data_IF_284275010557
#
_entry.id   IF_284275010557
#
_cell.length_a   1.000
_cell.length_b   1.000
_cell.length_c   1.000
_cell.angle_alpha   90.00
_cell.angle_beta   90.00
_cell.angle_gamma   90.00
#
_symmetry.space_group_name_H-M   'P 1'
#
loop_
_entity.id
_entity.type
_entity.pdbx_description
1 polymer ?
#
# COMPACT_ATOMS: atom_id res chain seq x y z
N UNK A 1 17.49 -1.41 -4.47
CA UNK A 1 16.59 -0.49 -3.82
C UNK A 1 15.34 -1.54 -4.05
N UNK A 2 15.43 -2.61 -4.22
CA UNK A 2 14.70 -3.93 -3.91
C UNK A 2 13.44 -3.97 -2.33
N UNK A 3 14.81 -3.73 -1.60
CA UNK A 3 13.29 -3.42 0.09
C UNK A 3 12.36 -2.75 -0.50
N UNK A 4 12.61 -1.63 -0.70
CA UNK A 4 11.46 -0.42 -0.51
C UNK A 4 10.70 -0.84 -1.45
N UNK A 5 10.44 -1.21 -2.77
CA UNK A 5 9.59 -2.10 -3.09
C UNK A 5 8.77 -3.44 -2.70
N UNK A 6 9.84 -3.81 -1.81
CA UNK A 6 8.91 -5.42 -1.56
C UNK A 6 8.06 -4.81 0.01
N UNK A 7 8.67 -3.97 0.64
CA UNK A 7 7.76 -3.00 1.78
C UNK A 7 6.30 -2.52 1.02
N UNK A 8 6.64 -1.75 0.11
CA UNK A 8 5.34 -1.49 -0.38
C UNK A 8 4.48 -2.25 -0.83
N UNK A 9 4.76 -3.36 -1.23
CA UNK A 9 3.84 -4.49 -1.57
C UNK A 9 3.52 -5.30 -0.22
N UNK A 10 4.41 -5.21 1.21
CA UNK A 10 3.46 -6.03 2.34
C UNK A 10 2.93 -5.04 2.08
N UNK A 11 2.77 -3.62 2.47
CA UNK A 11 1.99 -2.66 2.84
C UNK A 11 0.42 -2.43 2.22
N UNK A 12 0.68 -2.96 0.98
CA UNK A 12 -0.36 -2.37 0.29
C UNK A 12 -1.17 -3.76 0.28
N UNK A 13 -0.63 -5.42 0.50
CA UNK A 13 -1.47 -6.29 1.13
C UNK A 13 -1.81 -6.60 2.60
N UNK A 14 -1.49 -5.79 3.47
CA UNK A 14 -1.59 -5.57 4.72
C UNK A 14 -2.90 -4.39 4.83
N UNK A 15 -2.62 -3.48 4.17
CA UNK A 15 -3.77 -2.54 4.14
C UNK A 15 -5.05 -2.93 3.17
N UNK A 16 -4.76 -3.78 2.28
CA UNK A 16 -6.37 -4.16 1.29
C UNK A 16 -6.75 -5.49 2.41
N UNK A 17 -6.24 -6.13 3.31
CA UNK A 17 -6.96 -7.20 4.50
C UNK A 17 -7.46 -6.19 5.58
N UNK A 18 -7.23 -5.66 5.87
CA UNK A 18 -7.99 -4.74 6.96
C UNK A 18 -9.18 -3.52 6.13
N UNK A 19 -8.67 -3.20 5.10
CA UNK A 19 -9.31 -2.63 4.26
C UNK A 19 -11.03 -3.06 3.72
N UNK A 20 -10.57 -4.32 2.81
CA UNK A 20 -11.62 -4.75 2.16
C UNK A 20 -12.45 -6.07 2.70
N UNK A 21 -11.12 -6.58 3.05
CA UNK A 21 -11.18 -8.28 4.14
C UNK A 21 -12.17 -8.43 4.88
N UNK A 22 -11.89 -7.16 5.75
CA UNK A 22 -12.37 -6.70 7.26
C UNK A 22 -11.55 -8.20 8.05
N UNK A 23 -10.43 -8.46 8.12
CA UNK A 23 -10.03 -9.66 8.56
C UNK A 23 -9.49 -9.10 10.63
N UNK A 24 -9.83 -9.48 11.02
CA UNK A 24 -10.63 -8.60 12.80
C UNK A 24 -9.07 -8.46 12.92
N UNK A 25 -8.05 -8.87 12.61
CA UNK A 25 -6.41 -8.73 13.42
C UNK A 25 -5.84 -7.38 12.62
N UNK A 26 -6.75 -6.95 11.48
CA UNK A 26 -6.07 -5.83 10.77
C UNK A 26 -7.39 -4.97 10.12
N UNK A 27 -8.73 -5.00 10.84
CA UNK A 27 -10.04 -4.21 10.66
C UNK A 27 -9.79 -2.53 11.18
N UNK A 28 -8.73 -2.42 11.89
CA UNK A 28 -8.66 -1.04 12.16
C UNK A 28 -8.65 0.06 10.60
N UNK A 29 -9.54 0.41 10.68
CA UNK A 29 -9.57 1.35 9.21
C UNK A 29 -8.33 2.68 9.34
N UNK A 30 -8.31 2.92 10.63
CA UNK A 30 -7.28 3.63 10.46
C UNK A 30 -5.55 2.99 10.45
N UNK A 31 -5.71 1.89 11.53
CA UNK A 31 -4.38 0.97 10.80
C UNK A 31 -4.05 0.43 9.12
N UNK A 32 -5.19 0.44 8.79
CA UNK A 32 -4.89 -0.02 6.98
C UNK A 32 -4.65 1.43 6.42
N UNK A 33 -5.04 2.36 6.93
CA UNK A 33 -4.96 4.04 5.89
C UNK A 33 -3.34 4.35 6.43
N UNK A 34 -2.53 4.12 7.67
CA UNK A 34 -1.14 4.27 8.53
C UNK A 34 -0.36 3.26 7.32
N UNK A 35 -0.83 2.23 7.32
CA UNK A 35 0.24 1.41 6.50
C UNK A 35 0.16 1.23 5.02
N UNK A 36 -0.91 2.20 4.72
CA UNK A 36 -0.95 2.51 2.88
C UNK A 36 -0.13 3.71 2.87
N UNK A 37 -0.02 4.71 3.44
CA UNK A 37 0.34 5.71 3.49
C UNK A 37 1.85 5.35 3.46
N UNK A 38 2.81 4.41 4.60
CA UNK A 38 3.99 3.84 4.80
C UNK A 38 4.50 3.35 2.99
N UNK A 39 3.34 2.56 2.60
CA UNK A 39 3.47 1.51 1.35
C UNK A 39 3.41 2.89 -0.19
N UNK A 40 2.95 3.62 -0.03
CA UNK A 40 3.05 4.94 -0.99
C UNK A 40 4.13 5.32 -0.91
N UNK A 41 4.57 5.84 0.31
CA UNK A 41 6.10 6.73 0.52
C UNK A 41 7.57 5.40 -0.36
N UNK A 42 7.12 4.20 0.25
CA UNK A 42 8.18 3.25 -0.14
C UNK A 42 7.83 3.20 -1.36
N UNK A 43 6.77 3.05 -2.04
CA UNK A 43 6.64 3.28 -3.80
C UNK A 43 7.77 4.10 -4.26
N UNK A 44 7.16 5.56 -3.70
CA UNK A 44 7.78 6.67 -4.15
C UNK A 44 9.16 6.74 -4.34
N UNK A 45 9.53 6.01 -3.27
CA UNK A 45 11.29 6.15 -2.90
C UNK A 45 11.75 5.05 -4.30
N UNK A 46 11.07 4.27 -3.98
CA UNK A 46 11.31 2.73 -5.44
C UNK A 46 11.89 3.32 -7.03
N UNK A 47 11.08 4.67 -6.96
CA UNK A 47 10.99 5.72 -8.07
C UNK A 47 12.84 5.43 -8.75
N UNK A 48 13.39 5.84 -7.51
CA UNK A 48 14.92 6.53 -7.60
C UNK A 48 15.67 5.48 -8.50
N UNK A 49 15.18 4.44 -8.25
CA UNK A 49 16.10 2.63 -8.81
C UNK A 49 15.29 2.14 -10.22
N UNK A 50 16.62 2.79 -11.13
CA UNK A 50 16.69 2.69 -12.21
C UNK A 50 16.56 1.05 -12.86
N UNK A 51 16.70 -0.03 -11.93
CA UNK A 51 16.82 -0.98 -12.53
C UNK A 51 15.51 -1.98 -12.11
N UNK A 52 14.30 -1.37 -11.71
CA UNK A 52 13.02 -1.75 -11.35
C UNK A 52 12.06 -1.48 -12.53
N UNK A 53 11.18 -2.17 -13.45
CA UNK A 53 10.64 -1.76 -14.23
C UNK A 53 9.28 -0.95 -13.88
N UNK A 54 9.04 -0.09 -14.79
CA UNK A 54 8.65 1.17 -14.86
C UNK A 54 6.66 0.50 -14.00
N UNK A 55 6.53 -0.06 -14.90
CA UNK A 55 5.33 -1.05 -14.66
C UNK A 55 5.16 -1.44 -13.10
N UNK A 56 6.49 -2.30 -12.56
CA UNK A 56 6.11 -2.55 -11.07
C UNK A 56 6.15 -2.09 -10.24
N UNK A 57 6.86 -0.51 -10.55
CA UNK A 57 6.69 0.61 -9.72
C UNK A 57 5.56 1.55 -9.56
N UNK A 58 5.12 1.03 -10.85
CA UNK A 58 3.44 2.05 -10.98
C UNK A 58 2.65 1.19 -10.22
N UNK A 59 2.77 -0.15 -10.26
CA UNK A 59 1.77 -1.46 -9.56
C UNK A 59 1.83 -1.40 -7.74
N UNK A 60 2.73 -1.07 -7.39
CA UNK A 60 3.36 -0.73 -6.32
C UNK A 60 2.59 0.20 -5.53
N UNK A 61 2.19 1.24 -6.18
CA UNK A 61 2.05 3.15 -5.82
C UNK A 61 0.17 2.68 -5.54
N UNK A 62 0.11 1.67 -6.95
CA UNK A 62 -1.87 1.53 -6.65
C UNK A 62 -2.60 0.55 -6.16
N UNK A 63 -1.76 -0.65 -5.54
CA UNK A 63 -1.40 -1.48 -4.52
C UNK A 63 -1.90 -0.92 -3.45
N UNK A 64 -0.86 0.15 -3.20
CA UNK A 64 -1.27 0.80 -1.87
C UNK A 64 -2.49 2.34 -1.90
N UNK A 65 -2.73 2.55 -2.77
CA UNK A 65 -3.71 3.75 -2.93
C UNK A 65 -5.29 3.28 -3.10
N UNK A 66 -5.35 2.10 -3.54
CA UNK A 66 -6.83 1.21 -3.75
C UNK A 66 -7.29 1.23 -2.36
N UNK A 67 -6.58 0.53 -0.66
CA UNK A 67 -7.20 0.36 -0.05
C UNK A 67 -7.00 1.65 0.84
N UNK A 68 -6.29 2.69 0.72
CA UNK A 68 -6.40 4.04 1.37
C UNK A 68 -7.77 4.98 0.64
N UNK A 69 -7.92 4.50 -0.59
CA UNK A 69 -9.66 5.16 -0.84
C UNK A 69 -10.48 4.34 -0.47
N UNK A 70 -10.38 3.32 -0.64
CA UNK A 70 -11.92 1.99 -0.04
C UNK A 70 -11.73 2.18 1.64
N UNK A 71 -10.53 3.04 2.48
CA UNK A 71 -11.09 3.27 3.68
C UNK A 71 -11.46 4.94 3.98
N UNK A 72 -11.20 5.81 2.80
CA UNK A 72 -11.64 6.43 2.58
C UNK A 72 -13.28 6.53 2.52
N UNK A 73 -14.05 6.28 1.68
CA UNK A 73 -15.14 5.61 1.33
C UNK A 73 -15.93 4.72 2.34
N UNK A 74 -15.95 3.93 2.91
CA UNK A 74 -16.37 3.39 4.35
C UNK A 74 -16.48 3.72 4.75
N UNK A 75 -15.82 4.99 5.51
CA UNK A 75 -15.93 6.20 6.42
C UNK A 75 -16.90 7.07 6.34
N UNK A 76 -17.46 7.36 5.18
CA UNK A 76 -18.11 8.58 5.29
C UNK A 76 -19.71 7.62 4.65
#
# INVERSE_FOLDING_TARGET
MKQFLYIALVCGVIAGLGAFLHIPQYQSMTVSRIVAILGIISAVITFKDKQISTSLKFSAVLINMLPLFGTFVATN
#
